data_IF_053447525246
#
_entry.id   IF_053447525246
#
_cell.length_a   1.000
_cell.length_b   1.000
_cell.length_c   1.000
_cell.angle_alpha   90.00
_cell.angle_beta   90.00
_cell.angle_gamma   90.00
#
_symmetry.space_group_name_H-M   'P 1'
#
loop_
_entity.id
_entity.type
_entity.pdbx_description
1 polymer ?
#
# COMPACT_ATOMS: atom_id res chain seq x y z
N UNK A 1 11.83 -5.04 -6.28
CA UNK A 1 13.29 -5.07 -6.36
C UNK A 1 13.62 -6.54 -4.81
N UNK A 2 14.71 -6.66 -5.02
CA UNK A 2 15.55 -7.26 -4.40
C UNK A 2 15.07 -6.92 -2.37
N UNK A 3 15.75 -7.92 -1.65
CA UNK A 3 15.22 -7.47 -0.27
C UNK A 3 16.53 -6.55 0.21
N UNK A 4 17.25 -6.90 -0.29
CA UNK A 4 18.47 -5.79 0.33
C UNK A 4 18.35 -4.49 -0.08
N UNK A 5 18.07 -3.95 -1.35
CA UNK A 5 17.29 -2.76 -2.42
C UNK A 5 15.97 -2.40 -1.54
N UNK A 6 15.29 -2.99 -1.03
CA UNK A 6 13.74 -3.07 -0.71
C UNK A 6 14.75 -2.14 0.98
N UNK A 7 15.36 -2.86 1.79
CA UNK A 7 15.51 -2.22 3.38
C UNK A 7 16.40 -0.94 3.18
N UNK A 8 17.28 -0.64 1.77
CA UNK A 8 18.09 0.40 1.63
C UNK A 8 17.22 1.34 0.98
N UNK A 9 16.19 1.53 0.52
CA UNK A 9 14.78 2.49 0.17
C UNK A 9 14.32 2.79 1.59
N UNK A 10 13.75 2.18 2.12
CA UNK A 10 13.18 2.48 3.50
C UNK A 10 14.01 3.04 4.39
N UNK A 11 15.56 2.59 4.41
CA UNK A 11 16.66 3.64 5.11
C UNK A 11 16.31 4.78 4.52
N UNK A 12 16.71 5.02 3.52
CA UNK A 12 16.71 6.25 2.65
C UNK A 12 15.51 7.06 2.94
N UNK A 13 14.25 6.67 2.84
CA UNK A 13 13.09 7.76 2.91
C UNK A 13 13.01 8.15 4.49
N UNK A 14 13.22 6.78 5.45
CA UNK A 14 13.46 7.21 6.64
C UNK A 14 14.25 7.94 7.25
N UNK A 15 15.18 8.27 6.53
CA UNK A 15 16.31 9.69 7.01
C UNK A 15 16.02 10.91 6.05
N UNK A 16 15.33 11.08 4.64
CA UNK A 16 15.68 11.87 3.90
C UNK A 16 14.16 12.39 3.70
N UNK A 17 12.94 11.53 3.70
CA UNK A 17 11.91 11.86 3.55
C UNK A 17 11.27 12.30 2.05
N UNK A 18 12.40 12.07 0.69
CA UNK A 18 11.62 12.93 -0.35
C UNK A 18 10.94 12.19 -0.78
N UNK A 19 10.13 13.04 -1.62
CA UNK A 19 9.13 12.84 -2.76
C UNK A 19 9.28 11.43 -3.86
N UNK A 20 11.03 11.44 -4.07
CA UNK A 20 11.03 10.65 -5.35
C UNK A 20 11.36 9.10 -4.53
N UNK A 21 11.91 9.57 -3.30
CA UNK A 21 12.36 7.90 -2.71
C UNK A 21 10.20 7.56 -2.33
N UNK A 22 9.32 8.15 -2.00
CA UNK A 22 8.39 7.76 -1.89
C UNK A 22 7.55 7.42 -3.08
N UNK A 23 7.74 7.85 -3.89
CA UNK A 23 7.37 7.26 -5.32
C UNK A 23 7.90 6.01 -5.72
N UNK A 24 9.07 5.90 -5.50
CA UNK A 24 9.46 4.70 -5.77
C UNK A 24 9.26 3.52 -4.71
N UNK A 25 9.01 3.77 -3.23
CA UNK A 25 8.08 2.71 -2.62
C UNK A 25 6.27 2.78 -3.27
N UNK A 26 5.97 3.71 -3.43
CA UNK A 26 4.67 3.33 -4.26
C UNK A 26 4.58 2.18 -5.47
N UNK A 27 5.33 3.14 -6.32
CA UNK A 27 5.44 1.99 -7.38
C UNK A 27 6.23 0.62 -7.33
N UNK A 28 6.75 0.21 -7.02
CA UNK A 28 7.00 -0.99 -5.93
C UNK A 28 6.16 -1.70 -5.10
N UNK A 29 4.84 -1.26 -4.44
CA UNK A 29 4.04 -1.97 -3.67
C UNK A 29 2.98 -1.79 -4.22
N UNK A 30 2.54 -0.62 -5.35
CA UNK A 30 1.46 -0.96 -5.84
C UNK A 30 0.90 -2.03 -6.61
N UNK A 31 1.61 -3.26 -6.75
CA UNK A 31 0.93 -4.65 -7.50
C UNK A 31 0.21 -5.03 -6.11
N UNK A 32 0.24 -4.55 -4.95
CA UNK A 32 -0.09 -5.12 -3.44
C UNK A 32 -1.68 -4.47 -3.50
N UNK A 33 -1.86 -3.19 -4.14
CA UNK A 33 -2.98 -2.85 -3.81
C UNK A 33 -4.05 -3.54 -5.09
N UNK A 34 -3.46 -4.18 -6.33
CA UNK A 34 -4.47 -4.82 -6.88
C UNK A 34 -4.98 -5.98 -6.55
N UNK A 35 -4.03 -6.80 -5.80
CA UNK A 35 -3.99 -8.07 -5.19
C UNK A 35 -5.06 -7.74 -4.02
N UNK A 36 -5.10 -6.99 -3.53
CA UNK A 36 -6.35 -6.70 -2.25
C UNK A 36 -7.46 -6.06 -2.73
N UNK A 37 -7.44 -5.30 -3.50
CA UNK A 37 -8.67 -5.09 -4.32
C UNK A 37 -9.37 -6.23 -4.95
N UNK A 38 -8.45 -6.65 -5.93
CA UNK A 38 -8.86 -7.73 -6.43
C UNK A 38 -9.73 -8.59 -5.65
N UNK A 39 -9.21 -9.39 -4.21
CA UNK A 39 -9.83 -9.78 -3.18
C UNK A 39 -11.08 -9.64 -3.19
N UNK A 40 -11.46 -8.12 -2.35
CA UNK A 40 -12.86 -7.26 -2.04
C UNK A 40 -13.38 -7.75 -3.46
N UNK A 41 -12.88 -7.16 -4.78
CA UNK A 41 -14.30 -7.17 -5.32
C UNK A 41 -14.94 -8.55 -5.77
N UNK A 42 -14.19 -9.08 -5.55
CA UNK A 42 -14.63 -11.10 -5.16
C UNK A 42 -15.94 -11.37 -4.03
N UNK A 43 -15.67 -10.54 -2.72
CA UNK A 43 -16.79 -10.22 -1.79
C UNK A 43 -17.64 -9.51 -1.93
N UNK A 44 -17.74 -8.17 -2.60
CA UNK A 44 -18.21 -7.01 -2.95
C UNK A 44 -19.24 -7.40 -4.08
N UNK A 45 -19.11 -7.82 -4.70
CA UNK A 45 -20.13 -8.25 -6.27
C UNK A 45 -19.90 -7.35 -7.32
N UNK A 46 -21.02 -6.73 -8.02
CA UNK A 46 -20.95 -5.93 -9.39
C UNK A 46 -21.65 -3.91 -8.50
N UNK A 47 -21.72 -4.00 -7.29
CA UNK A 47 -21.81 -2.84 -7.05
C UNK A 47 -20.45 -1.53 -6.71
N UNK A 48 -19.55 -1.97 -6.62
CA UNK A 48 -18.45 -1.05 -7.35
C UNK A 48 -17.22 -1.74 -8.27
N UNK A 49 -17.19 -0.28 -9.29
CA UNK A 49 -16.00 -0.72 -9.90
C UNK A 49 -14.70 -1.13 -9.51
N UNK A 50 -14.03 -1.57 -10.08
CA UNK A 50 -12.79 -2.48 -9.34
C UNK A 50 -11.83 -1.39 -9.81
N UNK A 51 -11.71 -0.21 -10.89
CA UNK A 51 -11.22 0.34 -11.17
C UNK A 51 -11.24 1.55 -9.82
N UNK A 52 -12.47 1.83 -9.33
CA UNK A 52 -12.57 2.77 -7.84
C UNK A 52 -11.81 1.87 -6.69
N UNK A 53 -12.07 0.60 -6.55
CA UNK A 53 -11.27 -0.13 -5.60
C UNK A 53 -9.52 -0.11 -5.59
N UNK A 54 -9.53 0.00 -6.69
CA UNK A 54 -7.82 0.08 -6.68
C UNK A 54 -7.51 1.86 -6.52
N UNK A 55 -7.95 2.65 -6.81
CA UNK A 55 -8.08 4.32 -6.84
C UNK A 55 -8.02 4.28 -4.96
N UNK A 56 -8.92 3.79 -4.03
CA UNK A 56 -9.26 3.78 -2.85
C UNK A 56 -7.77 3.04 -2.32
N UNK A 57 -7.59 2.05 -2.68
CA UNK A 57 -6.39 1.03 -2.22
C UNK A 57 -5.52 1.73 -2.68
N UNK A 58 -4.86 2.94 -3.59
CA UNK A 58 -3.71 3.77 -3.22
C UNK A 58 -3.67 4.79 -2.81
N UNK A 59 -4.96 4.93 -2.18
CA UNK A 59 -4.36 6.21 -1.18
C UNK A 59 -4.30 5.35 -0.05
N UNK A 60 -4.45 3.91 0.34
CA UNK A 60 -4.32 3.49 1.45
C UNK A 60 -2.75 3.23 1.96
N UNK A 61 -2.96 2.85 0.28
CA UNK A 61 -1.30 2.55 0.07
C UNK A 61 0.01 3.76 0.11
N UNK A 62 -0.57 4.52 0.49
CA UNK A 62 0.18 5.87 0.36
C UNK A 62 -0.08 6.30 1.78
N UNK A 63 -0.77 6.01 2.46
CA UNK A 63 -0.96 6.45 3.83
C UNK A 63 0.01 5.74 4.76
N UNK A 64 -0.11 4.25 4.24
CA UNK A 64 0.62 2.88 4.50
C UNK A 64 2.50 3.51 4.80
N UNK A 65 2.66 3.96 3.74
CA UNK A 65 4.20 4.11 3.44
C UNK A 65 4.57 5.35 4.20
N UNK A 66 3.74 6.18 4.41
CA UNK A 66 4.04 7.64 5.24
C UNK A 66 3.78 7.40 6.71
N UNK A 67 3.05 6.28 7.63
CA UNK A 67 3.00 5.93 8.65
C UNK A 67 3.64 4.84 9.06
N UNK A 68 4.35 4.13 8.30
CA UNK A 68 5.15 2.86 8.30
C UNK A 68 6.41 2.97 9.22
N UNK A 69 6.33 2.44 10.47
CA UNK A 69 7.78 2.06 11.11
C UNK A 69 8.44 1.09 10.64
N UNK A 70 10.05 0.78 10.14
CA UNK A 70 10.53 -0.03 10.40
C UNK A 70 11.26 -0.73 11.04
N UNK A 71 10.83 -0.11 12.17
CA UNK A 71 11.27 -0.57 13.92
C UNK A 71 10.93 -1.94 14.16
N UNK A 72 9.37 -1.52 13.81
CA UNK A 72 8.33 -2.92 14.44
C UNK A 72 8.98 -4.65 13.74
N UNK A 73 9.24 -5.18 14.30
CA UNK A 73 9.79 -6.23 13.27
C UNK A 73 8.26 -7.13 12.61
N UNK A 74 7.92 -6.26 12.01
CA UNK A 74 6.63 -6.45 10.79
C UNK A 74 7.22 -6.25 9.56
N UNK A 75 6.41 -7.16 8.36
CA UNK A 75 6.65 -6.75 6.98
C UNK A 75 5.81 -5.96 6.04
N UNK A 76 6.44 -4.75 5.86
CA UNK A 76 5.36 -3.48 5.55
C UNK A 76 4.33 -3.98 4.56
N UNK A 77 4.36 -5.21 3.70
CA UNK A 77 3.18 -5.76 2.93
C UNK A 77 2.40 -6.20 3.84
N UNK A 78 2.30 -7.06 4.81
CA UNK A 78 1.86 -7.03 6.07
C UNK A 78 0.67 -5.98 6.86
N UNK A 79 1.67 -5.05 6.72
CA UNK A 79 0.97 -4.13 7.57
C UNK A 79 -0.04 -3.07 6.54
N UNK A 80 0.62 -2.95 5.40
CA UNK A 80 -0.39 -2.20 3.89
C UNK A 80 -1.19 -2.95 3.37
N UNK A 81 -1.75 -4.27 3.51
CA UNK A 81 -2.89 -5.09 3.39
C UNK A 81 -3.96 -4.86 4.13
N UNK A 82 -3.79 -4.55 5.53
CA UNK A 82 -4.90 -4.03 6.54
C UNK A 82 -5.08 -3.07 5.82
N UNK A 83 -3.96 -1.47 5.83
CA UNK A 83 -4.58 -0.57 5.63
C UNK A 83 -4.90 0.13 4.44
N UNK A 84 -4.72 -0.66 3.10
CA UNK A 84 -5.14 -0.62 1.96
C UNK A 84 -6.76 -1.27 1.91
N UNK A 85 -6.65 -2.36 2.43
CA UNK A 85 -7.82 -2.91 2.78
C UNK A 85 -9.19 -1.91 3.62
N UNK A 86 -8.75 -1.43 4.57
CA UNK A 86 -9.73 -0.79 5.47
C UNK A 86 -10.15 1.03 4.90
N UNK A 87 -8.76 1.42 3.89
CA UNK A 87 -8.77 2.42 3.02
C UNK A 87 -10.06 2.41 2.01
N UNK A 88 -10.16 1.08 1.57
CA UNK A 88 -11.17 0.50 0.39
C UNK A 88 -13.03 0.04 1.22
N UNK A 89 -12.67 -0.18 2.31
CA UNK A 89 -13.69 -0.63 3.19
C UNK A 89 -14.46 0.71 3.33
N UNK A 90 -13.59 1.92 4.06
CA UNK A 90 -14.10 2.95 4.26
C UNK A 90 -15.13 3.93 3.34
N UNK A 91 -14.39 3.63 2.18
CA UNK A 91 -15.42 4.46 0.74
C UNK A 91 -16.45 3.69 0.55
N UNK A 92 -17.01 2.27 0.99
CA UNK A 92 -18.00 1.89 0.01
C UNK A 92 -18.77 1.94 1.13
N UNK A 93 -18.63 2.56 2.42
CA UNK A 93 -19.76 2.61 3.48
C UNK A 93 -20.65 2.99 3.09
#
# INVERSE_FOLDING_TARGET
MDEAARNKLWKEYGELKNADLREKLILEYAPLVKLVAGRLSMYLGFNVEYDDLVGYGVFGLIDAIDKFDTMKDVKFETYASLRIRGAILDQIR
#
